data_IF_762586265529
#
_entry.id   IF_762586265529
#
_cell.length_a   1.000
_cell.length_b   1.000
_cell.length_c   1.000
_cell.angle_alpha   90.00
_cell.angle_beta   90.00
_cell.angle_gamma   90.00
#
_symmetry.space_group_name_H-M   'P 1'
#
loop_
_entity.id
_entity.type
_entity.pdbx_description
1 polymer ?
#
# COMPACT_ATOMS: atom_id res chain seq x y z
N UNK A 1 -16.92 -30.30 24.00
CA UNK A 1 -15.83 -29.32 23.82
C UNK A 1 -16.04 -28.47 23.43
N UNK A 2 -16.11 -27.07 23.83
CA UNK A 2 -16.37 -26.42 23.91
C UNK A 2 -15.44 -25.21 23.49
N UNK A 3 -14.87 -25.15 22.25
CA UNK A 3 -13.86 -24.13 21.36
C UNK A 3 -14.36 -23.07 21.55
N UNK A 4 -13.53 -22.29 22.81
CA UNK A 4 -13.42 -20.41 23.09
C UNK A 4 -12.70 -20.15 22.47
N UNK A 5 -13.57 -19.57 21.25
CA UNK A 5 -12.76 -18.57 20.42
C UNK A 5 -12.34 -17.20 21.16
N UNK A 6 -10.68 -17.24 21.10
CA UNK A 6 -10.04 -16.43 21.49
C UNK A 6 -10.35 -14.99 21.40
N UNK A 7 -10.80 -14.01 21.95
CA UNK A 7 -11.13 -12.84 21.38
C UNK A 7 -9.76 -12.15 20.72
N UNK A 8 -10.59 -11.82 19.69
CA UNK A 8 -9.68 -10.99 17.98
C UNK A 8 -9.33 -10.04 18.49
N UNK A 9 -8.01 -9.73 19.05
CA UNK A 9 -7.67 -8.53 19.30
C UNK A 9 -7.03 -7.55 18.74
N UNK A 10 -7.11 -6.27 17.90
CA UNK A 10 -7.19 -5.67 17.27
C UNK A 10 -5.60 -4.50 17.91
N UNK A 11 -4.44 -4.89 17.17
CA UNK A 11 -3.36 -4.04 17.39
C UNK A 11 -3.25 -2.81 16.15
N UNK A 12 -2.69 -1.95 16.87
CA UNK A 12 -2.20 -0.43 15.44
C UNK A 12 -0.95 -0.59 16.08
N UNK A 13 -0.79 -0.77 14.67
CA UNK A 13 1.14 -0.77 14.09
C UNK A 13 1.44 0.58 13.56
N UNK A 14 2.72 0.91 14.01
CA UNK A 14 3.19 2.14 13.16
C UNK A 14 4.54 1.81 12.90
N UNK A 15 4.73 1.53 11.30
CA UNK A 15 5.65 1.44 10.77
C UNK A 15 6.65 2.98 10.74
N UNK A 16 7.82 2.45 10.17
CA UNK A 16 8.63 3.08 10.23
C UNK A 16 8.42 4.22 8.70
N UNK A 17 8.31 5.69 8.62
CA UNK A 17 8.22 6.53 7.37
C UNK A 17 9.36 6.29 6.53
N UNK A 18 8.86 6.17 5.73
CA UNK A 18 10.40 6.42 4.58
C UNK A 18 9.52 6.49 3.13
N UNK A 19 10.25 7.87 2.85
CA UNK A 19 10.15 8.01 1.44
C UNK A 19 10.72 7.49 -0.27
N UNK A 20 9.98 6.90 -1.01
CA UNK A 20 10.66 5.31 -1.79
C UNK A 20 10.28 6.05 -2.82
N UNK A 21 11.14 6.53 -4.05
CA UNK A 21 11.42 5.99 -5.17
C UNK A 21 10.69 5.22 -5.89
N UNK A 22 9.57 4.80 -6.95
CA UNK A 22 9.38 3.74 -7.42
C UNK A 22 8.59 4.07 -8.56
N UNK A 23 8.88 2.53 -9.87
CA UNK A 23 8.48 3.07 -11.18
C UNK A 23 6.96 2.07 -11.21
N UNK A 24 6.57 2.11 -12.48
CA UNK A 24 5.62 1.56 -12.70
C UNK A 24 5.94 0.32 -13.34
N UNK A 25 5.71 -0.90 -12.86
CA UNK A 25 5.98 -1.99 -13.49
C UNK A 25 5.08 -2.86 -14.04
N UNK A 26 3.59 -2.50 -13.75
CA UNK A 26 2.50 -3.37 -15.01
C UNK A 26 0.88 -2.34 -14.22
N UNK A 27 0.60 -2.12 -15.40
CA UNK A 27 -0.91 -2.07 -15.43
C UNK A 27 -1.90 -2.66 -16.05
N UNK A 28 -3.00 -2.73 -15.12
CA UNK A 28 -4.36 -3.99 -15.44
C UNK A 28 -5.73 -3.16 -14.70
N UNK A 29 -6.74 -3.22 -15.67
CA UNK A 29 -7.93 -2.97 -15.91
C UNK A 29 -9.11 -3.69 -15.52
N UNK A 30 -9.30 -4.48 -14.68
CA UNK A 30 -9.97 -5.13 -13.65
C UNK A 30 -11.41 -5.28 -14.01
N UNK A 31 -11.35 -4.08 -13.43
CA UNK A 31 -13.34 -3.01 -14.28
C UNK A 31 -13.07 -1.74 -14.70
N UNK A 32 -14.07 -1.46 -15.38
CA UNK A 32 -14.21 0.26 -16.23
C UNK A 32 -13.27 1.68 -14.98
N UNK A 33 -14.07 1.03 -13.75
CA UNK A 33 -13.97 2.37 -12.76
C UNK A 33 -12.57 1.67 -11.87
N UNK A 34 -12.29 0.63 -12.05
CA UNK A 34 -10.62 0.31 -11.48
C UNK A 34 -9.28 0.04 -12.45
N UNK A 35 -8.67 0.54 -11.63
CA UNK A 35 -7.16 0.77 -12.32
C UNK A 35 -5.79 -0.21 -11.57
N UNK A 36 -5.53 -1.63 -11.04
CA UNK A 36 -4.74 -1.82 -10.62
C UNK A 36 -3.26 -1.90 -10.92
N UNK A 37 -2.25 -0.65 -10.47
CA UNK A 37 -1.00 -0.46 -10.63
C UNK A 37 0.03 -1.51 -9.71
N UNK A 38 0.63 -2.15 -10.23
CA UNK A 38 1.96 -2.78 -9.72
C UNK A 38 3.31 -1.41 -9.45
N UNK A 39 4.21 -1.27 -8.72
CA UNK A 39 5.31 -0.54 -8.82
C UNK A 39 6.33 -1.44 -7.83
N UNK A 40 7.48 -1.07 -8.38
CA UNK A 40 8.44 -1.78 -8.58
C UNK A 40 10.11 -0.87 -7.96
N UNK A 41 10.62 -1.47 -7.15
CA UNK A 41 11.76 -0.54 -7.41
C UNK A 41 12.76 -1.18 -6.38
N UNK A 42 13.95 -1.05 -6.44
CA UNK A 42 15.29 -1.93 -5.07
C UNK A 42 14.90 -0.66 -3.79
N UNK A 43 14.20 0.67 -4.06
CA UNK A 43 13.96 1.31 -2.77
C UNK A 43 13.04 0.49 -1.67
N UNK A 44 11.90 -0.22 -2.28
CA UNK A 44 10.71 -0.71 -1.56
C UNK A 44 11.49 -2.42 -0.83
N UNK A 45 12.65 -2.01 -0.42
CA UNK A 45 13.60 -3.22 0.21
C UNK A 45 12.51 -3.07 1.41
N UNK A 46 12.50 -3.82 2.13
CA UNK A 46 11.73 -3.81 3.63
C UNK A 46 10.35 -2.94 3.84
N UNK A 47 9.96 -3.09 2.52
CA UNK A 47 8.60 -2.30 2.65
C UNK A 47 7.58 -3.45 3.64
N UNK A 48 6.65 -3.22 4.34
CA UNK A 48 5.69 -4.29 4.82
C UNK A 48 4.07 -3.74 4.66
N UNK A 49 3.30 -4.32 4.39
CA UNK A 49 2.32 -4.34 4.36
C UNK A 49 0.89 -5.40 5.31
N UNK A 50 0.89 -5.79 5.92
CA UNK A 50 0.17 -7.07 6.55
C UNK A 50 -0.91 -6.84 7.12
N UNK A 51 -1.88 -5.95 6.70
CA UNK A 51 -3.05 -5.27 6.92
C UNK A 51 -3.92 -4.71 5.63
N UNK A 52 -5.29 -5.61 5.67
CA UNK A 52 -5.98 -4.53 4.83
C UNK A 52 -6.51 -3.23 4.99
N UNK A 53 -6.40 -2.75 6.36
CA UNK A 53 -6.10 -0.95 6.96
C UNK A 53 -4.84 -0.07 6.83
N UNK A 54 -3.67 -1.24 6.23
CA UNK A 54 -2.82 -0.32 5.48
C UNK A 54 -2.82 0.74 4.40
N UNK A 55 -2.14 2.18 4.95
CA UNK A 55 -2.19 2.63 3.76
C UNK A 55 -1.19 3.52 3.33
N UNK A 56 -0.69 3.42 1.97
CA UNK A 56 0.05 4.43 1.82
C UNK A 56 -0.45 6.22 0.76
N UNK A 57 0.72 6.76 1.01
CA UNK A 57 0.62 8.45 0.13
C UNK A 57 1.46 8.14 -0.86
N UNK A 58 1.16 8.18 -2.17
CA UNK A 58 1.63 8.57 -3.61
C UNK A 58 1.82 10.42 -3.72
N UNK A 59 3.18 10.58 -3.80
CA UNK A 59 3.22 12.09 -4.03
C UNK A 59 3.05 12.47 -5.19
N UNK A 60 2.15 13.18 -5.94
CA UNK A 60 2.53 14.09 -7.32
C UNK A 60 3.25 15.14 -7.20
N UNK A 61 3.28 16.15 -8.10
CA UNK A 61 3.30 17.30 -8.63
C UNK A 61 2.23 17.67 -9.69
N UNK A 62 1.35 18.38 -8.96
CA UNK A 62 0.49 19.20 -10.45
C UNK A 62 0.85 20.18 -11.71
N UNK A 63 0.20 20.41 -11.88
CA UNK A 63 0.31 21.24 -13.13
C UNK A 63 0.85 22.73 -12.90
N UNK A 64 1.01 23.22 -11.33
CA UNK A 64 1.56 24.33 -11.04
C UNK A 64 2.78 24.25 -10.42
N UNK A 65 3.16 23.00 -10.12
CA UNK A 65 4.50 22.82 -9.57
C UNK A 65 4.12 22.19 -8.05
N UNK A 66 3.08 21.81 -7.45
CA UNK A 66 2.83 21.81 -5.86
C UNK A 66 2.95 20.01 -5.71
N UNK A 67 3.10 20.19 -4.56
CA UNK A 67 2.93 18.35 -4.22
C UNK A 67 1.54 17.85 -3.67
N UNK A 68 1.10 17.30 -4.35
CA UNK A 68 -0.17 16.78 -4.07
C UNK A 68 -0.29 15.05 -3.62
N UNK A 69 -1.26 15.10 -2.59
CA UNK A 69 -0.67 13.68 -1.46
C UNK A 69 -2.17 13.02 -1.78
N UNK A 70 -1.98 11.82 -1.95
CA UNK A 70 -3.24 10.25 -2.03
C UNK A 70 -2.81 9.58 -1.43
N UNK A 71 -3.70 9.27 -0.19
CA UNK A 71 -3.95 7.80 0.04
C UNK A 71 -4.27 6.67 -0.27
N UNK A 72 -4.10 5.84 -0.51
CA UNK A 72 -4.30 4.40 -1.18
C UNK A 72 -4.22 3.17 -0.32
N UNK A 73 -4.83 2.09 -0.34
CA UNK A 73 -4.68 0.78 0.13
C UNK A 73 -3.71 -0.11 -0.47
N UNK A 74 -2.71 -0.48 -0.64
CA UNK A 74 -2.57 -1.82 -1.15
C UNK A 74 -3.18 -3.10 -1.95
N UNK A 75 -3.13 -3.26 -2.67
CA UNK A 75 -4.21 -4.26 -3.05
C UNK A 75 -3.62 -5.49 -3.04
N UNK A 76 -2.34 -5.79 -3.15
CA UNK A 76 -1.51 -6.72 -3.05
C UNK A 76 0.32 -6.27 -2.78
N UNK A 77 0.69 -7.06 -1.77
CA UNK A 77 1.92 -7.00 -1.44
C UNK A 77 3.07 -8.59 -1.72
N UNK A 78 3.83 -7.97 -2.72
CA UNK A 78 4.77 -9.46 -3.06
C UNK A 78 6.22 -9.40 -2.13
N UNK A 79 6.11 -9.89 -1.38
CA UNK A 79 7.55 -9.93 0.04
C UNK A 79 8.24 -11.00 -0.76
N UNK A 80 8.76 -11.22 -1.93
CA UNK A 80 9.45 -12.25 -2.30
C UNK A 80 11.05 -11.85 -3.13
#
# INVERSE_FOLDING_TARGET
MEDTIAPRRVTRIRHELHRRDTVVRRITRPSPNFVAITFADPSLAGFVSSSFDDHVKFIFTDTQGQPVRRDYTPLHHDAA
#
